data_IF_628685387051
#
_entry.id   IF_628685387051
#
_cell.length_a   1.000
_cell.length_b   1.000
_cell.length_c   1.000
_cell.angle_alpha   90.00
_cell.angle_beta   90.00
_cell.angle_gamma   90.00
#
_symmetry.space_group_name_H-M   'P 1'
#
loop_
_entity.id
_entity.type
_entity.pdbx_description
1 polymer ?
#
# COMPACT_ATOMS: atom_id res chain seq x y z
N UNK A 1 -8.18 14.51 -8.53
CA UNK A 1 -8.15 13.64 -6.81
C UNK A 1 -7.65 12.30 -7.45
N UNK A 2 -7.08 11.75 -7.09
CA UNK A 2 -6.65 9.81 -6.80
C UNK A 2 -6.91 9.62 -5.08
N UNK A 3 -7.21 8.15 -5.52
CA UNK A 3 -7.82 7.41 -4.17
C UNK A 3 -7.04 6.15 -4.32
N UNK A 4 -6.04 5.75 -3.04
CA UNK A 4 -5.56 4.89 -2.95
C UNK A 4 -6.37 3.91 -1.61
N UNK A 5 -6.76 2.69 -2.20
CA UNK A 5 -7.45 2.16 -1.14
C UNK A 5 -7.55 0.45 -0.63
N UNK A 6 -7.20 0.32 0.64
CA UNK A 6 -7.06 -1.09 1.13
C UNK A 6 -8.38 -1.88 0.47
N UNK A 7 -8.78 -2.90 0.42
CA UNK A 7 -10.35 -3.14 0.61
C UNK A 7 -10.83 -3.86 1.14
N UNK A 8 -9.05 -4.76 1.37
CA UNK A 8 -9.04 -5.73 2.78
C UNK A 8 -7.70 -5.76 3.18
N UNK A 9 -7.70 -6.01 4.76
CA UNK A 9 -6.28 -6.70 5.67
C UNK A 9 -6.12 -8.08 4.96
N UNK A 10 -7.14 -9.08 4.63
CA UNK A 10 -7.14 -10.51 4.94
C UNK A 10 -5.55 -10.52 3.83
N UNK A 11 -4.42 -11.18 3.84
CA UNK A 11 -3.41 -11.99 3.18
C UNK A 11 -3.01 -12.99 2.72
N UNK A 12 -2.94 -13.84 1.81
CA UNK A 12 -2.48 -15.36 1.38
C UNK A 12 -0.79 -15.57 1.73
N UNK A 13 -0.07 -14.06 1.74
CA UNK A 13 1.16 -14.58 1.62
C UNK A 13 1.62 -13.29 2.93
N UNK A 14 2.91 -14.29 2.79
CA UNK A 14 3.80 -14.14 4.20
C UNK A 14 5.11 -13.30 4.06
N UNK A 15 5.03 -12.19 2.75
CA UNK A 15 6.36 -11.08 2.80
C UNK A 15 7.15 -10.58 3.94
N UNK A 16 8.82 -11.76 4.38
CA UNK A 16 8.91 -10.57 5.24
C UNK A 16 8.99 -9.64 5.58
N UNK A 17 9.26 -8.51 4.62
CA UNK A 17 9.40 -7.07 4.73
C UNK A 17 7.89 -6.70 4.67
N UNK A 18 6.88 -6.85 4.47
CA UNK A 18 5.61 -6.58 4.36
C UNK A 18 5.53 -6.16 6.20
N UNK A 19 4.58 -4.75 6.05
CA UNK A 19 4.15 -3.73 7.32
C UNK A 19 2.85 -4.80 8.22
N UNK A 20 2.14 -5.75 7.37
CA UNK A 20 1.68 -6.43 8.28
C UNK A 20 2.06 -7.07 9.10
N UNK A 21 3.37 -7.35 9.48
CA UNK A 21 4.41 -8.64 10.53
C UNK A 21 4.77 -7.63 11.17
N UNK A 22 5.17 -8.17 12.38
CA UNK A 22 6.20 -7.98 13.50
C UNK A 22 7.66 -7.98 12.87
N UNK A 23 8.72 -7.17 13.47
CA UNK A 23 9.94 -7.34 12.81
C UNK A 23 10.41 -8.34 13.65
N UNK A 24 11.04 -9.23 12.57
CA UNK A 24 11.77 -10.30 13.19
C UNK A 24 11.47 -11.21 14.24
N UNK A 25 10.16 -11.49 13.82
CA UNK A 25 9.19 -12.62 14.34
C UNK A 25 8.89 -14.03 13.27
N UNK A 26 8.03 -14.96 13.64
CA UNK A 26 7.76 -15.84 13.00
C UNK A 26 6.75 -15.52 11.93
N UNK A 27 6.47 -14.31 11.13
CA UNK A 27 5.95 -13.35 10.04
C UNK A 27 3.95 -14.05 10.89
N UNK A 28 3.74 -13.58 11.96
CA UNK A 28 2.87 -13.25 12.62
C UNK A 28 2.41 -11.91 12.40
N UNK A 29 1.02 -11.63 11.69
CA UNK A 29 0.26 -10.59 11.69
C UNK A 29 0.20 -9.88 12.80
N UNK A 30 0.49 -8.39 12.50
CA UNK A 30 -0.22 -7.39 13.86
C UNK A 30 -1.57 -7.44 14.03
N UNK A 31 -2.00 -7.29 15.40
CA UNK A 31 -3.42 -7.84 16.31
C UNK A 31 -4.60 -6.52 15.16
N UNK A 32 -3.80 -6.02 14.79
CA UNK A 32 -4.68 -4.90 14.21
C UNK A 32 -4.90 -4.87 12.46
N UNK A 33 -4.70 -6.01 12.05
CA UNK A 33 -4.68 -6.50 10.45
C UNK A 33 -5.86 -7.93 10.39
N UNK A 34 -6.00 -8.56 9.64
CA UNK A 34 -6.92 -9.62 9.21
C UNK A 34 -8.57 -9.17 9.95
N UNK A 35 -8.91 -8.30 10.01
CA UNK A 35 -9.77 -7.68 10.61
C UNK A 35 -11.10 -7.29 9.78
N UNK A 36 -10.91 -6.50 8.57
CA UNK A 36 -11.63 -6.48 7.81
C UNK A 36 -11.66 -5.81 5.76
N UNK A 37 -12.69 -6.52 5.68
CA UNK A 37 -12.83 -6.13 4.29
C UNK A 37 -14.42 -4.95 4.15
N UNK A 38 -14.04 -4.38 3.01
CA UNK A 38 -14.89 -3.66 2.41
C UNK A 38 -15.79 -4.66 1.84
N UNK A 39 -17.43 -3.91 1.87
CA UNK A 39 -18.71 -4.51 1.48
C UNK A 39 -18.64 -3.59 -0.15
N UNK A 40 -19.29 -4.29 -1.07
CA UNK A 40 -19.86 -3.03 -2.06
C UNK A 40 -20.81 -1.86 -1.48
N UNK A 41 -21.88 -2.19 -0.93
CA UNK A 41 -22.68 -1.42 0.16
C UNK A 41 -21.91 -0.36 0.90
N UNK A 42 -21.27 -0.68 1.93
CA UNK A 42 -20.30 0.63 2.04
C UNK A 42 -19.25 1.13 1.25
N UNK A 43 -19.15 0.78 0.27
CA UNK A 43 -17.97 1.17 -1.20
C UNK A 43 -18.83 2.22 -2.06
N UNK A 44 -20.27 1.76 -2.12
CA UNK A 44 -21.37 2.43 -2.43
C UNK A 44 -21.52 3.91 -2.04
N UNK A 45 -21.63 3.26 -0.27
CA UNK A 45 -21.80 4.85 0.78
C UNK A 45 -20.94 5.58 0.67
N UNK A 46 -19.73 5.51 0.85
CA UNK A 46 -18.60 6.01 0.73
C UNK A 46 -18.30 6.89 -0.89
N UNK A 47 -18.41 5.84 -1.61
CA UNK A 47 -18.68 7.00 -2.97
C UNK A 47 -19.86 7.11 -4.04
N UNK A 48 -20.71 7.46 -3.58
CA UNK A 48 -22.07 7.44 -4.10
C UNK A 48 -21.84 8.49 -5.45
N UNK A 49 -21.42 8.52 -6.05
CA UNK A 49 -20.45 9.19 -7.36
C UNK A 49 -19.51 9.31 -7.29
N UNK A 50 -18.90 8.90 -8.71
CA UNK A 50 -17.25 9.24 -8.86
C UNK A 50 -16.43 10.09 -9.51
N UNK A 51 -17.37 11.50 -9.48
CA UNK A 51 -17.28 12.46 -10.11
C UNK A 51 -16.29 13.02 -9.72
N UNK A 52 -14.97 13.74 -10.30
CA UNK A 52 -13.78 14.16 -9.92
C UNK A 52 -12.49 13.61 -9.20
N UNK A 53 -13.24 12.03 -9.17
CA UNK A 53 -11.90 11.25 -9.06
C UNK A 53 -11.60 10.50 -9.73
N UNK A 54 -10.26 10.45 -10.65
CA UNK A 54 -9.80 10.44 -11.85
C UNK A 54 -9.18 9.39 -11.71
N UNK A 55 -8.91 8.47 -10.60
CA UNK A 55 -8.41 7.09 -10.41
C UNK A 55 -8.42 6.48 -8.74
N UNK A 56 -8.93 5.62 -9.02
CA UNK A 56 -9.06 4.37 -8.06
C UNK A 56 -7.44 3.10 -7.97
N UNK A 57 -6.95 3.12 -7.09
CA UNK A 57 -6.14 2.13 -6.75
C UNK A 57 -6.34 1.37 -5.63
N UNK A 58 -6.83 -0.27 -6.29
CA UNK A 58 -6.99 -1.16 -5.10
C UNK A 58 -5.35 -1.56 -4.45
N UNK A 59 -4.89 -1.06 -3.39
CA UNK A 59 -3.51 -1.09 -3.12
C UNK A 59 -3.37 -2.28 -1.94
N UNK A 60 -2.79 -3.03 -1.95
CA UNK A 60 -2.23 -4.45 -0.82
C UNK A 60 -1.53 -3.57 0.47
N UNK A 61 -2.26 -2.10 1.12
CA UNK A 61 -1.03 -1.62 2.00
C UNK A 61 -0.54 -3.24 3.21
N UNK A 62 -1.54 -3.87 3.68
CA UNK A 62 -1.82 -4.38 4.93
C UNK A 62 -2.50 -5.95 3.78
N UNK A 63 -3.15 -6.03 2.92
CA UNK A 63 -4.20 -7.26 2.52
C UNK A 63 -3.50 -7.13 0.84
N UNK A 64 -3.93 -8.71 0.55
CA UNK A 64 -4.50 -8.64 -0.57
C UNK A 64 -5.76 -8.43 -1.16
N UNK A 65 -5.73 -7.77 -1.97
CA UNK A 65 -7.10 -7.07 -3.09
C UNK A 65 -8.20 -7.62 -3.62
N UNK A 66 -7.49 -9.19 -3.77
CA UNK A 66 -8.35 -10.32 -4.75
C UNK A 66 -9.02 -11.18 -3.57
N UNK A 67 -8.54 -10.89 -1.85
CA UNK A 67 -9.22 -11.94 -1.25
C UNK A 67 -10.54 -11.18 -0.24
N UNK A 68 -10.46 -9.61 -1.17
CA UNK A 68 -11.90 -8.82 -1.22
C UNK A 68 -13.06 -9.36 -1.29
N UNK A 69 -14.10 -10.17 -0.71
CA UNK A 69 -15.29 -10.61 -1.68
C UNK A 69 -16.31 -9.90 -2.42
N UNK A 70 -16.12 -8.74 -2.23
CA UNK A 70 -17.14 -7.83 -3.01
C UNK A 70 -16.26 -7.43 -4.21
N UNK A 71 -15.32 -7.41 -4.47
CA UNK A 71 -13.77 -6.93 -5.51
C UNK A 71 -14.86 -6.67 -6.82
N UNK A 72 -15.26 -8.08 -7.48
CA UNK A 72 -15.75 -7.82 -8.81
C UNK A 72 -16.93 -6.79 -9.26
N UNK A 73 -17.79 -6.92 -7.68
CA UNK A 73 -18.69 -6.01 -8.09
C UNK A 73 -18.12 -4.30 -7.66
N UNK A 74 -16.94 -4.07 -6.48
CA UNK A 74 -16.81 -2.87 -6.64
C UNK A 74 -16.04 -2.09 -7.73
N UNK A 75 -15.45 -2.96 -8.75
CA UNK A 75 -14.55 -2.73 -9.93
C UNK A 75 -15.46 -2.71 -10.84
N UNK A 76 -16.40 -3.60 -11.20
CA UNK A 76 -17.79 -3.18 -11.82
C UNK A 76 -18.56 -1.74 -11.53
N UNK A 77 -18.70 -1.54 -10.54
CA UNK A 77 -19.37 0.23 -10.46
C UNK A 77 -18.13 0.84 -10.52
N UNK A 78 -17.11 0.45 -10.26
CA UNK A 78 -16.02 2.11 -10.47
C UNK A 78 -15.67 2.00 -12.36
N UNK A 79 -15.83 0.90 -12.81
CA UNK A 79 -15.87 0.90 -14.50
C UNK A 79 -17.15 1.08 -14.65
N UNK A 80 -18.59 1.15 -14.58
CA UNK A 80 -19.67 1.15 -14.91
C UNK A 80 -20.22 0.15 -15.79
N UNK A 81 -19.93 -1.25 -15.56
CA UNK A 81 -20.06 -2.49 -16.34
C UNK A 81 -21.16 -3.17 -15.45
N UNK A 82 -21.73 -3.80 -16.18
CA UNK A 82 -22.64 -5.19 -15.11
C UNK A 82 -21.93 -6.10 -15.43
N UNK A 83 -22.62 -7.22 -14.20
CA UNK A 83 -21.82 -8.35 -13.66
C UNK A 83 -21.07 -9.46 -15.31
N UNK A 84 -22.10 -8.70 -16.88
CA UNK A 84 -21.59 -9.56 -17.98
C UNK A 84 -21.26 -8.47 -18.35
N UNK A 85 -20.36 -7.58 -18.28
CA UNK A 85 -19.06 -6.76 -18.87
C UNK A 85 -20.05 -5.27 -19.85
N UNK A 86 -21.23 -5.36 -19.83
CA UNK A 86 -22.18 -4.57 -20.66
C UNK A 86 -21.98 -3.33 -20.06
N UNK A 87 -21.77 -2.45 -20.40
CA UNK A 87 -21.55 -0.70 -20.31
C UNK A 87 -22.39 -0.32 -20.20
N UNK A 88 -22.93 0.27 -18.71
CA UNK A 88 -24.25 1.07 -18.69
C UNK A 88 -24.11 2.00 -17.69
N UNK A 89 -22.95 2.76 -17.75
CA UNK A 89 -22.15 4.10 -17.21
C UNK A 89 -20.97 4.26 -17.87
N UNK A 90 -20.75 5.36 -18.78
CA UNK A 90 -19.31 6.57 -18.84
C UNK A 90 -18.87 7.13 -17.87
N UNK A 91 -17.96 6.20 -16.94
CA UNK A 91 -17.06 6.78 -15.95
C UNK A 91 -15.60 6.81 -16.53
N UNK A 92 -15.15 7.54 -16.64
CA UNK A 92 -13.63 8.00 -16.51
C UNK A 92 -12.84 7.61 -15.83
N UNK A 93 -13.13 7.16 -14.35
CA UNK A 93 -12.35 6.94 -13.38
C UNK A 93 -10.93 5.78 -13.75
N UNK A 94 -9.66 5.70 -13.75
CA UNK A 94 -9.23 4.91 -13.78
C UNK A 94 -8.94 3.72 -12.85
N UNK A 95 -8.95 2.09 -13.31
CA UNK A 95 -8.62 1.57 -12.14
C UNK A 95 -7.53 0.86 -12.40
N UNK A 96 -6.67 0.65 -11.01
CA UNK A 96 -5.51 0.51 -10.80
C UNK A 96 -5.66 -1.16 -9.81
N UNK A 97 -5.17 -1.64 -9.62
CA UNK A 97 -4.97 -2.93 -8.79
C UNK A 97 -3.78 -3.40 -8.66
N UNK A 98 -2.92 -3.54 -7.55
CA UNK A 98 -1.86 -4.86 -6.97
C UNK A 98 -2.36 -6.12 -6.28
N UNK A 99 -1.38 -6.87 -7.06
CA UNK A 99 -1.96 -7.93 -6.35
C UNK A 99 -0.42 -9.16 -6.25
N UNK A 100 -0.75 -10.04 -5.60
CA UNK A 100 0.59 -10.94 -5.66
C UNK A 100 -0.06 -12.44 -6.09
N UNK A 101 -1.13 -12.24 -7.00
CA UNK A 101 -1.81 -13.65 -8.19
C UNK A 101 -2.11 -14.64 -7.48
N UNK A 102 -1.34 -14.57 -6.24
CA UNK A 102 -1.33 -16.17 -5.66
C UNK A 102 -3.08 -16.78 -5.27
N UNK A 103 -4.02 -15.72 -5.16
CA UNK A 103 -5.35 -16.68 -4.63
C UNK A 103 -6.08 -16.85 -5.86
N UNK A 104 -7.66 -17.01 -5.11
CA UNK A 104 -8.64 -17.06 -6.52
C UNK A 104 -8.05 -18.40 -7.61
N UNK A 105 -8.98 -18.85 -8.44
CA UNK A 105 -8.89 -19.42 -9.21
C UNK A 105 -9.11 -18.31 -11.12
N UNK A 106 -8.64 -19.46 -11.96
CA UNK A 106 -8.66 -18.45 -13.75
C UNK A 106 -9.77 -18.19 -13.94
N UNK A 107 -11.30 -18.46 -12.73
CA UNK A 107 -12.69 -18.37 -13.31
C UNK A 107 -12.71 -16.74 -12.89
N UNK A 108 -12.13 -16.51 -11.55
CA UNK A 108 -12.30 -15.37 -11.22
C UNK A 108 -11.38 -14.59 -11.94
N UNK A 109 -10.07 -14.71 -12.16
CA UNK A 109 -9.20 -14.08 -12.82
C UNK A 109 -10.01 -13.19 -14.23
N UNK A 110 -10.34 -14.37 -15.28
CA UNK A 110 -11.07 -13.99 -16.18
C UNK A 110 -11.86 -12.71 -15.93
N UNK A 111 -13.04 -12.82 -15.09
CA UNK A 111 -14.15 -11.84 -14.74
C UNK A 111 -13.27 -10.56 -14.53
N UNK A 112 -12.73 -10.54 -13.21
CA UNK A 112 -11.64 -9.29 -13.02
C UNK A 112 -10.77 -8.70 -14.75
N UNK A 113 -10.35 -9.43 -15.33
CA UNK A 113 -9.53 -9.16 -16.56
C UNK A 113 -11.20 -9.11 -17.69
N UNK A 114 -12.10 -8.90 -17.53
CA UNK A 114 -13.12 -8.36 -18.67
C UNK A 114 -13.77 -7.35 -18.00
N UNK A 115 -13.75 -6.99 -16.73
CA UNK A 115 -13.93 -5.56 -16.58
C UNK A 115 -12.88 -4.99 -17.02
N UNK A 116 -11.49 -5.03 -16.19
CA UNK A 116 -10.59 -3.84 -17.01
C UNK A 116 -10.42 -4.33 -18.50
N UNK A 117 -10.59 -4.81 -19.40
CA UNK A 117 -11.01 -4.02 -20.42
C UNK A 117 -11.55 -3.69 -21.01
N UNK A 118 -13.20 -3.03 -20.06
CA UNK A 118 -14.15 -2.27 -20.23
C UNK A 118 -13.43 -0.90 -19.37
N UNK A 119 -12.39 -1.20 -19.09
CA UNK A 119 -11.92 0.30 -17.83
C UNK A 119 -11.41 1.19 -18.82
N UNK A 120 -11.38 2.83 -18.29
CA UNK A 120 -10.87 3.64 -19.21
C UNK A 120 -9.01 3.52 -19.59
N UNK A 121 -8.53 4.23 -20.44
CA UNK A 121 -7.30 3.93 -20.74
C UNK A 121 -6.35 4.17 -20.01
N UNK A 122 -5.48 3.46 -19.40
CA UNK A 122 -4.42 3.58 -18.23
C UNK A 122 -4.80 3.25 -16.77
N UNK A 123 -6.12 2.14 -16.94
CA UNK A 123 -6.37 0.84 -16.10
C UNK A 123 -5.21 -0.28 -16.20
N UNK A 124 -4.72 -0.39 -15.18
CA UNK A 124 -4.12 -2.09 -15.30
C UNK A 124 -4.16 -2.78 -13.96
N UNK A 125 -3.74 -3.99 -13.90
CA UNK A 125 -2.98 -4.81 -12.72
C UNK A 125 -1.62 -5.35 -12.79
N UNK A 126 -1.07 -5.01 -11.63
CA UNK A 126 0.67 -4.69 -11.31
C UNK A 126 0.19 -6.46 -10.87
N UNK A 127 0.88 -7.11 -11.35
CA UNK A 127 1.16 -8.78 -10.77
C UNK A 127 2.86 -8.72 -9.95
N UNK A 128 2.55 -9.00 -8.70
CA UNK A 128 4.26 -8.73 -7.96
C UNK A 128 4.38 -9.74 -7.89
N UNK A 129 5.77 -10.15 -9.08
CA UNK A 129 6.33 -11.70 -9.11
C UNK A 129 7.67 -11.57 -9.21
N UNK A 130 8.35 -11.75 -7.87
CA UNK A 130 9.72 -11.35 -7.37
C UNK A 130 10.57 -12.56 -7.14
N UNK A 131 10.31 -13.39 -8.31
CA UNK A 131 11.16 -14.63 -9.05
C UNK A 131 10.36 -15.54 -9.69
N UNK A 132 11.06 -16.32 -10.49
CA UNK A 132 10.63 -17.57 -11.08
C UNK A 132 10.85 -18.94 -10.80
N UNK A 133 10.03 -19.67 -10.55
CA UNK A 133 9.29 -21.07 -9.93
C UNK A 133 9.96 -20.67 -8.26
N UNK A 134 10.87 -21.26 -7.62
CA UNK A 134 11.28 -21.60 -6.33
C UNK A 134 11.62 -20.24 -5.91
N UNK A 135 12.23 -19.38 -6.73
CA UNK A 135 12.53 -18.23 -6.45
C UNK A 135 11.54 -17.11 -5.58
N UNK A 136 10.10 -17.37 -6.34
CA UNK A 136 9.33 -16.38 -5.81
C UNK A 136 8.88 -16.72 -4.41
N UNK A 137 9.14 -18.02 -3.86
CA UNK A 137 8.55 -17.98 -2.39
C UNK A 137 9.74 -17.49 -1.25
N UNK A 138 10.68 -17.23 -1.91
CA UNK A 138 11.88 -16.81 -1.29
C UNK A 138 11.78 -15.68 -0.17
N UNK A 139 10.85 -15.00 -1.38
CA UNK A 139 10.31 -13.44 -0.48
C UNK A 139 8.63 -13.58 -0.29
N UNK A 140 8.18 -13.97 -1.70
CA UNK A 140 6.42 -14.30 -1.48
C UNK A 140 6.32 -15.42 -0.59
N UNK A 141 6.21 -15.73 0.35
CA UNK A 141 6.22 -17.33 1.35
C UNK A 141 4.41 -17.11 1.14
N UNK A 142 4.35 -18.48 1.03
CA UNK A 142 3.01 -19.27 0.54
C UNK A 142 2.46 -19.01 -0.99
N UNK A 143 3.25 -17.89 -1.64
CA UNK A 143 2.59 -17.82 -2.93
C UNK A 143 3.05 -18.99 -3.97
N UNK A 144 2.49 -19.78 -4.81
CA UNK A 144 3.02 -20.33 -5.51
C UNK A 144 2.66 -20.10 -7.37
N UNK A 145 4.47 -20.28 -7.49
CA UNK A 145 4.81 -19.50 -9.10
C UNK A 145 3.41 -20.00 -9.88
N UNK A 146 3.38 -21.04 -10.12
CA UNK A 146 2.66 -21.53 -11.45
C UNK A 146 1.48 -21.25 -11.34
N UNK A 147 0.53 -21.52 -9.83
CA UNK A 147 -0.58 -20.76 -9.98
C UNK A 147 -0.39 -19.31 -10.06
N UNK A 148 0.19 -18.78 -10.01
CA UNK A 148 0.19 -17.03 -10.34
C UNK A 148 0.27 -16.62 -11.82
N UNK A 149 0.79 -17.76 -12.87
CA UNK A 149 1.43 -17.54 -13.74
C UNK A 149 0.11 -17.84 -14.44
N UNK A 150 -0.53 -19.11 -14.06
CA UNK A 150 -1.71 -19.44 -14.45
C UNK A 150 -2.71 -18.86 -14.40
N UNK A 151 -3.07 -17.68 -13.10
CA UNK A 151 -4.23 -16.59 -13.16
C UNK A 151 -3.86 -15.13 -13.83
N UNK A 152 -2.70 -14.74 -13.81
CA UNK A 152 -1.63 -13.53 -14.87
C UNK A 152 -2.55 -13.97 -16.08
N UNK A 153 -2.22 -14.88 -16.98
CA UNK A 153 -2.64 -15.44 -17.99
C UNK A 153 -4.33 -15.52 -17.93
N UNK A 154 -4.76 -15.39 -17.22
CA UNK A 154 -6.05 -15.88 -17.19
C UNK A 154 -6.84 -14.74 -17.68
N UNK A 155 -6.36 -13.60 -16.73
CA UNK A 155 -6.64 -12.25 -17.06
C UNK A 155 -6.02 -11.27 -18.05
N UNK A 156 -5.31 -11.73 -18.64
CA UNK A 156 -4.51 -11.26 -19.85
C UNK A 156 -5.43 -11.41 -21.27
N UNK A 157 -5.73 -12.90 -20.95
CA UNK A 157 -6.46 -13.53 -22.37
C UNK A 157 -7.94 -13.28 -22.17
N UNK A 158 -8.44 -12.35 -21.26
CA UNK A 158 -9.70 -11.64 -21.69
C UNK A 158 -9.31 -10.15 -21.45
N UNK A 159 -8.49 -9.49 -22.06
CA UNK A 159 -7.55 -8.36 -22.20
C UNK A 159 -7.93 -7.50 -20.90
N UNK A 160 -7.74 -7.93 -19.59
CA UNK A 160 -6.73 -7.35 -18.87
C UNK A 160 -5.72 -7.22 -18.93
N UNK A 161 -5.50 -5.15 -18.63
CA UNK A 161 -4.29 -4.74 -18.74
C UNK A 161 -2.86 -5.12 -17.75
N UNK A 162 -2.21 -6.13 -17.93
CA UNK A 162 -1.40 -6.27 -16.78
C UNK A 162 0.15 -6.00 -17.00
N UNK A 163 0.95 -5.47 -15.48
CA UNK A 163 1.87 -5.04 -15.59
C UNK A 163 2.52 -6.20 -14.31
N UNK A 164 4.10 -6.81 -15.00
CA UNK A 164 4.75 -7.77 -14.30
C UNK A 164 5.70 -6.49 -13.32
N UNK A 165 5.77 -6.07 -11.91
CA UNK A 165 6.49 -5.99 -11.29
C UNK A 165 7.35 -7.09 -10.43
N UNK A 166 9.01 -6.73 -10.51
CA UNK A 166 9.88 -7.77 -9.71
C UNK A 166 10.65 -6.81 -8.70
N UNK A 167 10.50 -7.21 -7.19
CA UNK A 167 11.48 -6.78 -6.70
C UNK A 167 12.91 -7.86 -6.83
N UNK A 168 13.97 -7.06 -6.82
CA UNK A 168 14.97 -7.33 -7.18
C UNK A 168 16.10 -7.76 -5.92
N UNK A 169 16.21 -8.61 -5.85
CA UNK A 169 16.88 -9.37 -4.09
C UNK A 169 18.32 -10.26 -4.96
N UNK A 170 19.51 -10.55 -4.01
CA UNK A 170 20.00 -11.24 -4.52
C UNK A 170 19.83 -12.41 -4.96
N UNK A 171 18.84 -13.23 -4.58
CA UNK A 171 18.60 -14.37 -4.74
C UNK A 171 17.68 -14.76 -6.31
N UNK A 172 17.68 -13.58 -6.79
CA UNK A 172 16.82 -13.42 -8.11
C UNK A 172 16.97 -12.39 -9.48
N UNK A 173 18.46 -11.67 -9.00
CA UNK A 173 18.77 -11.07 -9.32
C UNK A 173 19.21 -11.10 -10.90
N UNK A 174 19.85 -12.73 -11.68
CA UNK A 174 20.23 -13.33 -12.41
C UNK A 174 19.04 -13.58 -13.38
N UNK A 175 17.98 -13.56 -12.75
CA UNK A 175 16.50 -13.71 -13.67
C UNK A 175 15.83 -12.54 -14.13
N UNK A 176 16.47 -11.61 -13.87
CA UNK A 176 15.80 -10.43 -14.71
C UNK A 176 15.08 -10.48 -16.11
N UNK A 177 16.31 -10.59 -16.68
CA UNK A 177 16.16 -11.09 -17.77
C UNK A 177 15.22 -11.92 -18.43
N UNK A 178 15.30 -12.96 -18.09
CA UNK A 178 14.62 -14.35 -17.87
C UNK A 178 13.23 -13.85 -17.86
N UNK A 179 12.65 -13.07 -16.69
CA UNK A 179 11.47 -12.50 -16.10
C UNK A 179 10.95 -12.26 -17.07
N UNK A 180 11.71 -10.87 -17.38
CA UNK A 180 11.31 -9.90 -18.55
C UNK A 180 10.69 -10.77 -20.26
N UNK A 181 11.41 -11.76 -20.56
CA UNK A 181 11.62 -12.61 -21.94
C UNK A 181 10.17 -12.94 -21.59
N UNK A 182 9.95 -13.86 -20.31
CA UNK A 182 8.25 -14.63 -20.35
C UNK A 182 7.30 -13.60 -19.49
N UNK A 183 7.35 -12.21 -19.25
CA UNK A 183 6.81 -11.44 -19.50
C UNK A 183 5.66 -11.26 -20.72
N UNK A 184 7.03 -10.54 -21.82
CA UNK A 184 7.04 -10.70 -23.21
C UNK A 184 5.87 -11.82 -23.79
N UNK A 185 6.20 -12.83 -23.23
CA UNK A 185 5.59 -14.09 -24.15
C UNK A 185 4.35 -14.05 -23.87
N UNK A 186 4.19 -13.95 -22.36
CA UNK A 186 2.29 -13.80 -22.02
C UNK A 186 1.79 -12.73 -22.21
N UNK A 187 2.16 -11.90 -22.97
CA UNK A 187 1.62 -10.47 -23.51
C UNK A 187 1.18 -9.29 -22.77
N UNK A 188 2.06 -9.67 -21.12
CA UNK A 188 2.22 -8.47 -20.04
C UNK A 188 2.45 -7.13 -21.02
N UNK A 189 1.80 -5.81 -20.79
CA UNK A 189 1.69 -4.37 -21.52
C UNK A 189 3.55 -3.72 -20.69
N UNK A 190 3.78 -4.05 -19.69
CA UNK A 190 5.07 -3.86 -19.43
C UNK A 190 5.72 -4.40 -18.42
N UNK A 191 6.95 -4.69 -18.03
CA UNK A 191 7.38 -5.32 -17.07
C UNK A 191 8.86 -4.25 -16.12
N UNK A 192 8.26 -4.35 -15.27
CA UNK A 192 9.15 -3.04 -14.20
C UNK A 192 9.82 -4.08 -13.28
N UNK A 193 11.27 -3.50 -12.81
CA UNK A 193 11.96 -4.18 -11.69
C UNK A 193 12.39 -2.93 -10.87
N UNK A 194 12.77 -3.56 -9.50
CA UNK A 194 13.19 -1.86 -9.07
C UNK A 194 14.14 -3.18 -7.82
N UNK A 195 15.21 -2.97 -7.74
CA UNK A 195 16.54 -3.09 -6.61
C UNK A 195 15.91 -3.13 -5.30
N UNK A 196 15.89 -3.93 -4.14
CA UNK A 196 15.45 -3.92 -2.77
C UNK A 196 16.80 -2.73 -2.71
N UNK A 197 16.74 -1.77 -1.66
CA UNK A 197 17.71 -0.78 -1.08
C UNK A 197 17.74 -0.52 0.32
N UNK A 198 16.65 -1.28 0.57
CA UNK A 198 16.29 -0.07 2.36
C UNK A 198 16.67 -1.35 3.14
N UNK A 199 17.18 -3.04 2.85
CA UNK A 199 17.73 -3.57 3.87
C UNK A 199 18.36 -3.45 4.83
N UNK A 200 18.76 -2.13 4.71
CA UNK A 200 19.94 -1.28 5.26
C UNK A 200 19.01 -0.76 7.03
N UNK A 201 18.13 -0.28 7.26
CA UNK A 201 16.85 0.38 7.44
C UNK A 201 16.64 -1.14 8.41
N UNK A 202 16.21 -1.77 8.42
CA UNK A 202 15.33 -3.14 8.20
C UNK A 202 16.03 -3.89 9.67
N UNK A 203 17.41 -4.41 8.95
CA UNK A 203 18.00 -5.06 10.13
C UNK A 203 18.61 -4.63 11.62
N UNK A 204 18.89 -3.60 11.47
CA UNK A 204 19.30 -2.92 12.56
C UNK A 204 21.12 -3.74 12.36
N UNK A 205 21.64 -4.01 11.40
CA UNK A 205 22.95 -4.63 10.87
C UNK A 205 23.45 -4.18 10.30
N UNK A 206 23.00 -3.13 9.66
CA UNK A 206 23.83 -2.17 8.15
C UNK A 206 24.61 -2.98 7.60
N UNK A 207 24.40 -4.55 7.45
CA UNK A 207 24.51 -5.26 6.29
C UNK A 207 24.38 -5.60 4.89
N UNK A 208 22.71 -4.97 4.53
CA UNK A 208 22.46 -5.58 3.57
C UNK A 208 21.58 -6.84 3.70
N UNK A 209 21.16 -7.29 4.65
CA UNK A 209 20.62 -8.45 5.15
C UNK A 209 19.58 -8.62 5.99
N UNK A 210 18.18 -8.94 5.75
CA UNK A 210 17.38 -8.95 6.50
C UNK A 210 17.18 -10.67 6.83
N UNK A 211 16.96 -11.24 8.31
CA UNK A 211 17.36 -12.08 8.89
C UNK A 211 15.59 -12.37 9.68
N UNK A 212 14.71 -13.07 9.30
CA UNK A 212 13.65 -13.86 9.56
C UNK A 212 13.21 -15.15 10.11
N UNK A 213 12.35 -15.32 11.00
CA UNK A 213 11.88 -16.84 11.57
C UNK A 213 10.85 -17.17 10.64
N UNK A 214 10.67 -18.52 10.24
CA UNK A 214 9.45 -19.09 9.41
C UNK A 214 9.16 -20.50 9.71
N UNK A 215 8.36 -20.62 11.01
CA UNK A 215 7.99 -22.37 10.80
C UNK A 215 9.47 -22.90 11.64
N UNK A 216 9.50 -22.51 12.32
CA UNK A 216 10.93 -22.51 13.31
C UNK A 216 12.07 -22.67 12.54
N UNK A 217 12.28 -22.09 11.57
CA UNK A 217 13.68 -21.90 10.32
C UNK A 217 13.95 -20.78 10.01
N UNK A 218 15.57 -20.31 10.49
CA UNK A 218 15.76 -19.31 10.13
C UNK A 218 16.18 -19.21 8.56
N UNK A 219 15.26 -18.26 8.37
CA UNK A 219 15.41 -17.56 6.66
C UNK A 219 16.21 -15.98 6.68
N UNK A 220 17.71 -15.48 5.69
CA UNK A 220 18.22 -14.53 5.41
C UNK A 220 18.03 -13.99 3.86
N UNK A 221 17.79 -12.67 3.75
CA UNK A 221 17.34 -12.04 2.14
C UNK A 221 18.60 -10.99 2.61
N UNK A 222 18.97 -10.93 0.91
CA UNK A 222 20.38 -10.54 1.02
C UNK A 222 19.57 -9.37 -0.09
N UNK A 223 20.27 -8.17 0.12
CA UNK A 223 19.98 -6.82 -1.52
C UNK A 223 21.28 -7.81 -2.44
N UNK A 224 20.34 -6.74 -3.75
CA UNK A 224 21.32 -7.35 -4.60
C UNK A 224 22.73 -6.54 -4.57
N UNK A 225 23.62 -7.33 -5.71
CA UNK A 225 24.99 -7.23 -5.79
C UNK A 225 24.66 -5.81 -6.52
N UNK A 226 25.83 -4.39 -6.53
CA UNK A 226 25.80 -2.97 -6.86
C UNK A 226 25.11 -2.36 -6.40
N UNK A 227 24.18 -2.71 -5.75
CA UNK A 227 23.21 -1.65 -4.91
C UNK A 227 24.04 -0.79 -4.26
N UNK A 228 23.76 0.82 -5.09
CA UNK A 228 24.62 1.76 -4.34
C UNK A 228 24.26 2.03 -3.49
N UNK A 229 24.28 1.75 -2.37
CA UNK A 229 23.91 2.66 -1.05
C UNK A 229 23.76 3.69 -1.41
N UNK A 230 22.79 4.63 -1.67
CA UNK A 230 23.13 5.97 -1.29
C UNK A 230 22.50 6.14 0.04
N UNK A 231 23.79 6.53 0.98
CA UNK A 231 23.62 6.69 2.28
C UNK A 231 22.89 7.80 2.95
N UNK A 232 22.09 8.49 1.95
CA UNK A 232 21.45 9.97 1.79
C UNK A 232 20.05 9.77 2.75
N UNK A 233 20.43 9.39 3.51
CA UNK A 233 19.76 9.29 5.32
C UNK A 233 19.90 11.14 5.36
N UNK A 234 19.73 12.21 4.31
CA UNK A 234 20.05 13.17 4.78
C UNK A 234 18.86 13.75 5.85
N UNK A 235 19.24 14.04 6.57
CA UNK A 235 18.41 14.64 7.46
C UNK A 235 17.91 15.65 7.04
N UNK A 236 16.65 16.25 7.05
CA UNK A 236 15.65 17.75 6.38
C UNK A 236 15.98 18.33 7.27
N UNK A 237 17.22 19.46 6.61
CA UNK A 237 17.14 20.45 7.97
C UNK A 237 16.05 21.33 8.73
N UNK A 238 15.59 21.67 9.52
CA UNK A 238 14.42 22.58 10.30
C UNK A 238 13.85 23.14 8.84
N UNK A 239 14.66 24.19 8.60
CA UNK A 239 13.84 24.71 7.21
C UNK A 239 13.48 24.25 5.92
N UNK A 240 13.36 23.18 5.95
CA UNK A 240 13.57 22.69 4.46
C UNK A 240 12.19 22.72 4.33
N UNK A 241 12.08 23.33 2.66
CA UNK A 241 10.85 23.40 2.00
C UNK A 241 10.19 21.51 1.99
N UNK A 242 8.84 21.76 2.29
CA UNK A 242 8.00 20.18 2.27
C UNK A 242 7.26 20.21 0.70
N UNK A 243 7.71 19.57 0.22
CA UNK A 243 6.72 19.19 -0.83
C UNK A 243 6.40 17.55 -0.76
N UNK A 244 5.12 17.86 -0.20
CA UNK A 244 4.24 16.29 -0.34
C UNK A 244 4.05 16.05 -1.63
N UNK A 245 4.55 14.54 -0.99
CA UNK A 245 4.13 13.56 -2.45
C UNK A 245 2.69 12.88 -2.78
N UNK A 246 1.72 13.00 -1.89
CA UNK A 246 0.54 12.97 -1.89
C UNK A 246 -0.43 14.25 -2.56
N UNK A 247 0.64 15.37 -2.78
CA UNK A 247 -0.27 16.54 -3.26
C UNK A 247 -1.09 17.37 -2.65
N UNK A 248 -0.85 17.32 -1.11
CA UNK A 248 -1.16 17.90 0.07
C UNK A 248 -0.70 19.48 0.16
N UNK A 249 -1.63 20.38 -0.25
CA UNK A 249 -1.42 21.76 -0.17
C UNK A 249 -1.14 22.08 -1.25
N UNK A 250 -1.64 21.23 -2.62
CA UNK A 250 -1.91 21.53 -4.03
C UNK A 250 -3.93 21.31 -4.79
N UNK A 251 -3.73 21.33 -5.95
CA UNK A 251 -5.59 20.85 -6.56
C UNK A 251 -5.08 19.28 -6.80
N UNK A 252 -4.03 18.78 -7.00
CA UNK A 252 -3.62 17.02 -7.21
C UNK A 252 -3.48 15.96 -6.10
N UNK A 253 -4.58 16.02 -5.15
CA UNK A 253 -4.19 15.40 -4.31
C UNK A 253 -4.84 13.97 -4.13
N UNK A 254 -3.52 12.85 -3.84
CA UNK A 254 -3.83 11.69 -3.54
C UNK A 254 -3.82 11.22 -1.85
N UNK A 255 -5.42 10.72 -1.55
CA UNK A 255 -5.82 10.17 -0.73
C UNK A 255 -5.45 8.55 -0.32
N UNK A 256 -5.25 8.28 1.00
CA UNK A 256 -5.15 6.55 1.44
C UNK A 256 -6.45 6.19 2.06
N UNK A 257 -7.17 5.30 1.79
CA UNK A 257 -8.51 4.86 2.22
C UNK A 257 -8.02 3.53 3.07
N UNK A 258 -7.83 2.95 4.39
CA UNK A 258 -7.72 1.39 4.65
C UNK A 258 -9.39 0.95 4.43
N UNK A 259 -9.03 -0.30 4.88
CA UNK A 259 -10.36 -1.37 4.55
C UNK A 259 -11.41 -1.24 5.84
N UNK A 260 -10.85 -0.67 6.74
CA UNK A 260 -12.35 0.54 8.10
C UNK A 260 -12.66 2.23 7.69
N UNK A 261 -12.26 2.09 6.24
CA UNK A 261 -12.61 3.34 5.76
C UNK A 261 -11.99 4.82 6.56
N UNK A 262 -10.99 4.80 7.07
CA UNK A 262 -10.24 5.79 7.37
C UNK A 262 -9.25 6.50 6.17
N UNK A 263 -9.26 7.79 6.26
CA UNK A 263 -8.97 8.85 5.22
C UNK A 263 -7.66 9.27 5.58
N UNK A 264 -6.19 8.71 5.11
CA UNK A 264 -5.02 9.21 5.52
C UNK A 264 -4.32 9.88 4.55
N UNK A 265 -3.67 10.87 5.23
CA UNK A 265 -3.26 11.86 4.21
C UNK A 265 -1.49 11.01 3.15
N UNK A 266 -1.30 10.31 4.20
CA UNK A 266 -0.09 9.32 2.95
C UNK A 266 0.24 7.83 3.63
N UNK A 267 1.17 7.12 2.99
CA UNK A 267 1.37 5.63 3.69
C UNK A 267 2.02 5.79 4.89
N UNK A 268 2.84 6.79 5.48
CA UNK A 268 3.53 6.58 6.93
C UNK A 268 2.06 7.17 7.97
N UNK A 269 1.51 8.00 7.34
CA UNK A 269 0.07 8.49 8.47
C UNK A 269 -0.82 6.99 8.03
N UNK A 270 -1.04 6.28 7.44
CA UNK A 270 -1.74 5.34 7.69
C UNK A 270 -1.13 3.90 8.66
N UNK A 271 0.21 4.02 8.11
CA UNK A 271 0.80 2.63 9.03
C UNK A 271 0.95 2.88 10.54
N UNK A 272 1.04 4.47 10.65
CA UNK A 272 1.34 4.81 12.40
C UNK A 272 -0.50 4.83 13.16
N UNK A 273 -0.95 5.29 12.30
CA UNK A 273 -2.13 5.71 13.30
C UNK A 273 -2.84 4.23 14.02
N UNK A 274 -2.50 3.10 13.02
CA UNK A 274 -3.19 1.59 13.87
C UNK A 274 -2.50 1.68 14.79
N UNK A 275 -1.34 2.31 15.51
CA UNK A 275 -0.59 2.03 16.42
C UNK A 275 -1.46 2.88 17.88
N UNK A 276 -1.70 3.73 17.69
CA UNK A 276 -1.94 5.43 17.99
C UNK A 276 -3.87 5.05 18.44
N UNK A 277 -4.39 4.09 17.51
CA UNK A 277 -5.96 3.45 17.95
C UNK A 277 -5.95 2.00 17.76
N UNK A 278 -5.52 1.55 18.77
CA UNK A 278 -5.82 -0.27 18.83
C UNK A 278 -6.97 -0.37 19.16
N UNK A 279 -7.50 0.02 20.09
CA UNK A 279 -9.46 0.02 20.22
C UNK A 279 -9.81 -0.11 18.92
N UNK A 280 -9.96 0.73 18.02
CA UNK A 280 -10.79 0.94 17.14
C UNK A 280 -10.18 0.30 16.08
N UNK A 281 -8.92 -0.12 15.92
CA UNK A 281 -8.11 -1.22 15.20
C UNK A 281 -8.71 -2.73 14.90
N UNK A 282 -8.67 -3.47 16.64
CA UNK A 282 -9.05 -4.46 17.08
C UNK A 282 -10.30 -4.54 16.86
N UNK A 283 -11.18 -3.66 17.77
CA UNK A 283 -12.37 -3.80 18.56
C UNK A 283 -13.24 -3.00 18.10
N UNK A 284 -13.02 -2.74 16.88
CA UNK A 284 -14.11 -1.24 16.23
C UNK A 284 -14.66 -0.02 17.60
N UNK A 285 -14.00 -0.10 18.08
CA UNK A 285 -14.14 0.60 19.41
C UNK A 285 -13.43 2.21 19.37
N UNK A 286 -14.03 3.54 19.00
CA UNK A 286 -13.44 4.84 19.01
C UNK A 286 -13.13 5.37 20.30
N UNK A 287 -12.66 4.87 21.07
CA UNK A 287 -11.64 5.30 21.90
C UNK A 287 -10.81 6.49 21.72
N UNK A 288 -9.93 7.49 22.40
CA UNK A 288 -9.18 8.44 22.30
C UNK A 288 -7.94 7.58 22.08
N UNK A 289 -6.77 8.18 21.40
CA UNK A 289 -5.36 7.85 20.76
C UNK A 289 -4.96 7.46 22.47
N UNK A 290 -4.33 6.58 22.25
CA UNK A 290 -2.98 5.83 23.50
C UNK A 290 -1.57 5.99 23.34
N UNK A 291 -0.79 6.77 24.02
CA UNK A 291 0.29 6.85 23.43
C UNK A 291 1.13 5.36 24.50
N UNK A 292 1.65 5.19 23.96
CA UNK A 292 3.21 3.84 24.18
C UNK A 292 2.83 2.21 23.91
N UNK A 293 1.90 1.98 23.20
CA UNK A 293 1.61 0.78 23.13
C UNK A 293 2.61 0.19 22.06
N UNK A 294 3.62 0.58 21.41
CA UNK A 294 4.65 0.37 20.79
C UNK A 294 6.03 0.29 21.38
N UNK A 295 5.84 -0.73 22.38
CA UNK A 295 7.64 -0.86 23.03
C UNK A 295 8.18 -1.78 22.33
N UNK A 296 9.04 -1.36 21.18
CA UNK A 296 10.34 -2.55 20.80
C UNK A 296 9.76 -2.61 19.05
N UNK A 297 9.10 -2.43 18.46
CA UNK A 297 9.18 -2.10 17.01
C UNK A 297 9.92 -1.75 15.86
N UNK A 298 9.86 -0.55 16.26
CA UNK A 298 11.08 0.16 15.36
C UNK A 298 12.25 0.44 15.98
N UNK A 299 13.25 0.21 15.16
CA UNK A 299 14.79 0.06 16.19
C UNK A 299 15.24 1.09 16.01
N UNK A 300 15.75 2.37 16.51
CA UNK A 300 16.49 3.75 17.45
C UNK A 300 15.87 4.35 16.59
N UNK A 301 15.31 4.82 15.79
CA UNK A 301 14.96 6.00 14.84
C UNK A 301 13.46 6.04 14.94
N UNK A 302 12.53 4.55 15.65
CA UNK A 302 11.18 4.59 15.64
C UNK A 302 10.63 5.48 15.93
N UNK A 303 11.15 5.78 17.68
CA UNK A 303 10.96 5.90 19.11
C UNK A 303 10.40 7.71 19.01
N UNK A 304 11.83 8.40 18.38
CA UNK A 304 11.43 9.92 17.71
C UNK A 304 10.42 10.31 16.97
N UNK A 305 9.97 9.40 15.78
CA UNK A 305 8.99 9.62 15.21
C UNK A 305 7.34 9.37 15.78
N UNK A 306 7.45 8.09 16.53
CA UNK A 306 6.60 8.29 17.30
C UNK A 306 6.09 9.20 18.52
N UNK A 307 6.92 9.86 19.27
CA UNK A 307 6.97 10.98 19.86
C UNK A 307 6.48 12.25 18.52
N UNK A 308 7.37 12.19 17.88
CA UNK A 308 6.70 13.54 16.71
C UNK A 308 4.98 13.08 16.22
N UNK A 309 4.58 12.31 16.22
CA UNK A 309 3.24 11.76 15.54
C UNK A 309 2.51 12.46 17.20
N UNK A 310 2.47 11.96 18.12
CA UNK A 310 2.03 12.23 19.60
C UNK A 310 1.84 13.71 19.68
N UNK A 311 2.71 14.36 19.57
CA UNK A 311 2.83 15.67 19.97
C UNK A 311 2.37 16.60 18.84
N UNK A 312 2.63 16.08 17.31
CA UNK A 312 1.87 17.41 16.53
C UNK A 312 0.77 16.38 15.72
N UNK A 313 0.90 15.49 15.17
CA UNK A 313 -0.74 14.92 14.35
C UNK A 313 -1.77 14.45 15.39
N UNK A 314 -1.38 13.89 16.48
CA UNK A 314 -2.60 13.50 17.35
C UNK A 314 -3.37 14.08 17.41
N UNK A 315 -2.95 15.39 18.55
CA UNK A 315 -4.02 16.54 19.20
C UNK A 315 -4.73 17.13 18.07
N UNK A 316 -4.52 17.25 16.97
CA UNK A 316 -5.21 17.72 16.02
C UNK A 316 -6.12 16.69 15.32
N UNK A 317 -5.87 15.24 15.52
CA UNK A 317 -7.36 14.56 15.28
C UNK A 317 -8.42 14.38 16.20
N UNK A 318 -7.54 14.65 17.69
CA UNK A 318 -8.43 14.48 19.18
C UNK A 318 -9.28 15.61 18.68
N UNK A 319 -8.80 16.84 18.99
CA UNK A 319 -9.51 17.91 18.75
C UNK A 319 -10.48 18.45 17.97
N UNK A 320 -10.85 17.25 16.54
CA UNK A 320 -12.02 17.19 15.62
C UNK A 320 -12.53 15.89 16.10
N UNK A 321 -12.46 15.56 16.91
CA UNK A 321 -13.31 13.96 17.21
C UNK A 321 -12.86 12.58 17.25
N UNK A 322 -11.27 12.97 17.17
CA UNK A 322 -10.64 11.66 17.19
C UNK A 322 -10.61 10.81 15.84
N UNK A 323 -10.55 9.66 15.73
CA UNK A 323 -10.88 8.46 14.67
C UNK A 323 -11.76 8.44 13.45
N UNK A 324 -12.95 9.07 14.15
CA UNK A 324 -13.82 8.58 13.65
C UNK A 324 -14.35 9.90 12.34
N UNK A 325 -13.23 11.20 13.25
CA UNK A 325 -13.45 12.21 12.26
C UNK A 325 -13.11 12.53 10.91
N UNK A 326 -12.09 11.03 10.59
CA UNK A 326 -11.34 10.87 9.47
C UNK A 326 -12.02 9.52 8.71
N UNK A 327 -13.23 8.55 9.13
CA UNK A 327 -13.61 7.75 8.65
C UNK A 327 -15.11 7.67 7.82
N UNK A 328 -14.64 7.50 6.58
CA UNK A 328 -16.28 7.39 5.51
C UNK A 328 -17.46 6.96 6.43
N UNK A 329 -17.40 5.89 7.52
CA UNK A 329 -18.44 5.52 7.90
C UNK A 329 -19.45 6.54 8.66
N UNK A 330 -18.49 7.18 9.40
CA UNK A 330 -19.09 8.22 10.12
C UNK A 330 -18.96 9.75 9.55
N UNK A 331 -18.68 9.75 8.34
CA UNK A 331 -18.63 11.27 7.18
C UNK A 331 -18.71 10.92 6.21
N UNK A 332 -18.62 11.61 4.93
CA UNK A 332 -18.56 12.00 3.85
C UNK A 332 -17.27 12.36 3.61
N UNK A 333 -16.92 12.26 2.19
CA UNK A 333 -15.17 12.25 2.01
C UNK A 333 -14.97 13.62 1.85
N UNK A 334 -16.31 14.84 1.39
CA UNK A 334 -15.61 16.32 1.43
C UNK A 334 -16.41 16.86 2.70
N UNK A 335 -16.64 16.63 3.62
CA UNK A 335 -16.56 16.65 4.95
C UNK A 335 -15.35 17.12 5.59
N UNK A 336 -14.46 15.17 5.47
CA UNK A 336 -13.33 15.14 5.97
C UNK A 336 -11.95 15.83 5.28
N UNK A 337 -12.58 15.94 4.39
CA UNK A 337 -11.63 17.03 3.48
C UNK A 337 -11.55 18.43 3.88
N UNK A 338 -12.97 19.00 3.98
CA UNK A 338 -13.11 20.32 4.40
C UNK A 338 -12.25 20.41 6.16
N UNK A 339 -12.50 19.08 7.31
CA UNK A 339 -12.14 19.43 8.41
C UNK A 339 -10.74 20.30 8.77
N UNK A 340 -10.68 21.01 9.87
CA UNK A 340 -9.33 21.04 9.95
C UNK A 340 -8.32 21.44 9.39
N UNK A 341 -8.24 19.47 9.79
CA UNK A 341 -6.99 18.49 9.99
C UNK A 341 -6.51 19.21 8.74
N UNK A 342 -7.19 18.33 7.36
CA UNK A 342 -7.03 18.35 5.99
C UNK A 342 -6.73 20.06 5.44
N UNK A 343 -7.68 20.41 5.49
CA UNK A 343 -8.12 22.27 4.82
C UNK A 343 -7.29 22.79 5.64
N UNK A 344 -6.32 23.28 6.69
CA UNK A 344 -5.50 24.41 7.25
C UNK A 344 -4.19 23.08 8.33
N UNK A 345 -4.34 22.71 9.38
CA UNK A 345 -3.56 21.94 10.18
C UNK A 345 -2.90 21.66 9.62
N UNK A 346 -3.00 20.34 8.56
CA UNK A 346 -1.55 19.30 8.37
C UNK A 346 -0.76 20.34 7.47
N UNK A 347 -1.14 21.17 6.60
CA UNK A 347 -0.20 22.43 5.86
C UNK A 347 0.72 22.57 6.73
N UNK A 348 -0.22 23.84 7.83
CA UNK A 348 0.19 24.92 8.73
C UNK A 348 1.41 24.04 9.56
N UNK A 349 1.24 22.96 9.86
CA UNK A 349 2.42 21.79 10.52
C UNK A 349 3.70 21.40 10.32
N UNK A 350 3.70 22.00 8.65
CA UNK A 350 5.09 22.12 8.27
C UNK A 350 5.81 23.21 8.49
N UNK A 351 5.41 24.18 9.11
CA UNK A 351 6.44 25.59 9.77
C UNK A 351 7.42 24.98 10.62
N UNK A 352 6.78 24.34 11.65
CA UNK A 352 7.82 23.78 12.35
C UNK A 352 8.40 22.21 12.30
N UNK A 353 8.72 21.71 13.81
CA UNK A 353 9.41 20.04 13.62
C UNK A 353 8.20 18.95 13.68
N UNK A 354 7.75 18.76 12.59
CA UNK A 354 6.88 17.91 12.03
C UNK A 354 7.66 16.44 11.21
N UNK A 355 6.27 15.20 11.40
CA UNK A 355 6.56 14.21 10.43
C UNK A 355 6.92 14.47 9.08
N UNK A 356 6.35 15.09 8.91
CA UNK A 356 5.98 15.24 7.25
C UNK A 356 7.19 16.14 6.73
N UNK A 357 8.24 16.70 7.51
CA UNK A 357 9.71 16.98 6.98
C UNK A 357 10.37 16.16 7.04
N UNK A 358 10.33 14.78 8.02
CA UNK A 358 11.09 13.83 8.47
C UNK A 358 11.16 13.05 6.96
N UNK A 359 10.17 12.73 6.12
CA UNK A 359 9.61 12.38 5.08
C UNK A 359 9.39 12.65 3.94
N UNK A 360 9.07 14.34 3.88
CA UNK A 360 8.66 15.25 2.50
C UNK A 360 9.58 16.22 2.32
N UNK A 361 10.72 16.05 3.07
CA UNK A 361 11.84 17.79 3.27
C UNK A 361 12.14 17.66 2.42
N UNK A 362 12.48 18.88 1.68
CA UNK A 362 13.53 18.57 0.24
C UNK A 362 15.14 18.53 1.15
N UNK A 363 15.65 17.49 0.32
CA UNK A 363 16.79 17.10 1.06
C UNK A 363 18.11 17.96 0.06
N UNK A 364 18.67 18.45 0.65
CA UNK A 364 19.82 19.49 0.12
C UNK A 364 20.98 18.42 0.12
N UNK A 365 21.04 17.97 -0.78
CA UNK A 365 22.74 16.88 -0.99
C UNK A 365 23.68 17.51 -0.75
N UNK A 366 24.21 17.71 0.38
CA UNK A 366 25.79 18.42 0.51
C UNK A 366 26.77 17.22 -0.38
N UNK A 367 27.05 17.89 -2.13
CA UNK A 367 27.93 17.80 -2.81
C UNK A 367 29.81 17.64 -1.63
N UNK A 368 30.04 16.48 -1.29
CA UNK A 368 30.79 15.97 -0.42
C UNK A 368 32.50 16.00 -1.67
N UNK A 369 32.04 17.27 -1.65
CA UNK A 369 33.68 17.40 -2.80
C UNK A 369 34.71 16.12 -2.10
#
# INVERSE_FOLDING_TARGET
MKILIDLTDYCNAKCPLCSRYKRGNDLSPDESVNRSQVTIDQFKKWFPTLEGIEQIYFQGSFGEPSLCNDILDIASYIVGVDRWCNKIKNNNTKLLMSTNGGTNGTHFWNRLGDIFSEAPRGSYCIWSIDGIKDTLQKYRVNVDYDKVIKNARAFIETGGPAVWRMLVFKHNQDQVAKAKTISKLMKFQDFQHTKVNNLYDYSGNGDGTYTYTYKGETHTIEEADDNKHTTNVGIAHENSEIKCRYGHGTNDITLRIDSRGVVHACCHHQSRLRFFYPDFYINNDPKPAVFGAVENECGGAGNQLQDLYWETLIPLIEDQGGITSLSLDYNNLEKILRSPFYSKTLVQSWQGKTVCREYCGIKRYKKTC
#
